data_IF_347934855139
#
_entry.id   IF_347934855139
#
_cell.length_a   1.000
_cell.length_b   1.000
_cell.length_c   1.000
_cell.angle_alpha   90.00
_cell.angle_beta   90.00
_cell.angle_gamma   90.00
#
_symmetry.space_group_name_H-M   'P 1'
#
loop_
_entity.id
_entity.type
_entity.pdbx_description
1 polymer ?
#
# COMPACT_ATOMS: atom_id res chain seq x y z
N UNK A 1 -12.95 4.91 -14.00
CA UNK A 1 -12.30 5.75 -12.99
C UNK A 1 -10.80 4.75 -13.31
N UNK A 2 -9.83 6.00 -14.02
CA UNK A 2 -8.58 4.98 -13.47
C UNK A 2 -7.69 4.82 -12.42
N UNK A 3 -7.80 3.61 -12.17
CA UNK A 3 -6.76 3.50 -10.68
C UNK A 3 -5.81 4.18 -10.68
N UNK A 4 -5.24 4.65 -9.03
CA UNK A 4 -4.42 5.88 -8.38
C UNK A 4 -4.35 4.94 -7.04
N UNK A 5 -3.33 4.85 -6.84
CA UNK A 5 -2.31 4.38 -5.70
C UNK A 5 -2.71 5.60 -4.29
N UNK A 6 -2.72 5.73 -3.54
CA UNK A 6 -3.18 6.00 -2.40
C UNK A 6 -1.52 7.17 -2.39
N UNK A 7 -0.77 5.94 -2.44
CA UNK A 7 0.87 6.49 -1.61
C UNK A 7 1.44 5.43 -2.66
N UNK A 8 2.74 6.79 -2.98
CA UNK A 8 3.54 6.18 -4.12
C UNK A 8 5.46 6.12 -3.59
N UNK A 9 6.25 5.45 -3.83
CA UNK A 9 7.80 5.44 -3.18
C UNK A 9 8.20 6.03 -4.63
N UNK A 10 8.89 6.91 -4.92
CA UNK A 10 9.88 7.04 -6.13
C UNK A 10 11.15 7.30 -5.96
N UNK A 11 12.01 7.09 -6.64
CA UNK A 11 13.32 7.12 -6.38
C UNK A 11 13.85 8.18 -6.50
N UNK A 12 15.08 9.10 -5.81
CA UNK A 12 15.10 10.40 -5.23
C UNK A 12 15.62 11.03 -5.91
N UNK A 13 16.42 10.22 -7.41
CA UNK A 13 17.09 11.02 -8.77
C UNK A 13 16.47 10.62 -10.05
N UNK A 14 15.55 9.94 -9.50
CA UNK A 14 14.61 9.48 -11.14
C UNK A 14 13.04 9.18 -11.05
N UNK A 15 12.15 9.48 -11.89
CA UNK A 15 10.85 9.56 -11.65
C UNK A 15 9.87 7.62 -11.60
N UNK A 16 10.98 6.93 -11.60
CA UNK A 16 10.78 5.37 -11.21
C UNK A 16 10.03 5.17 -9.90
N UNK A 17 8.84 4.54 -10.46
CA UNK A 17 8.24 4.17 -9.01
C UNK A 17 8.83 2.63 -8.68
N UNK A 18 8.80 2.79 -7.11
CA UNK A 18 9.39 1.72 -6.59
C UNK A 18 8.61 0.72 -5.91
N UNK A 19 7.40 1.51 -5.08
CA UNK A 19 6.41 0.71 -4.58
C UNK A 19 5.15 1.39 -5.06
N UNK A 20 4.12 0.88 -4.73
CA UNK A 20 2.97 1.90 -4.50
C UNK A 20 1.82 0.92 -4.07
N UNK A 21 1.28 2.15 -2.72
CA UNK A 21 0.36 1.32 -1.39
C UNK A 21 -1.16 2.00 -1.65
N UNK A 22 -1.56 0.64 -1.84
CA UNK A 22 -3.54 1.20 -1.67
C UNK A 22 -3.39 0.33 -0.39
N UNK A 23 -4.66 2.22 0.35
CA UNK A 23 -5.18 1.75 1.65
C UNK A 23 -6.41 2.20 1.63
N UNK A 24 -7.48 0.98 1.98
CA UNK A 24 -8.40 0.78 2.03
C UNK A 24 -9.36 0.37 3.18
N UNK A 25 -10.89 0.91 4.17
CA UNK A 25 -10.83 0.54 5.01
C UNK A 25 -11.97 -0.87 5.16
N UNK A 26 -12.14 -1.33 3.54
CA UNK A 26 -12.60 -2.23 3.60
C UNK A 26 -11.52 -3.50 2.99
N UNK A 27 -12.25 -4.93 3.53
CA UNK A 27 -11.39 -6.03 3.02
C UNK A 27 -11.18 -6.03 1.49
N UNK A 28 -9.90 -6.29 0.96
CA UNK A 28 -9.24 -6.60 -0.61
C UNK A 28 -10.36 -7.98 -1.01
N UNK A 29 -11.50 -8.05 -0.46
CA UNK A 29 -12.31 -9.13 -0.91
C UNK A 29 -12.83 -9.09 -2.79
N UNK A 30 -12.81 -8.23 -3.23
CA UNK A 30 -12.88 -7.61 -3.91
C UNK A 30 -11.87 -7.66 -5.60
N UNK A 31 -12.12 -8.67 -5.89
CA UNK A 31 -10.94 -9.37 -7.18
C UNK A 31 -10.78 -8.23 -8.16
N UNK A 32 -11.78 -6.74 -7.98
CA UNK A 32 -11.13 -5.76 -9.17
C UNK A 32 -10.21 -4.98 -8.30
N UNK A 33 -10.19 -5.24 -7.14
CA UNK A 33 -8.69 -4.13 -6.64
C UNK A 33 -7.62 -4.63 -6.73
N UNK A 34 -7.41 -6.12 -6.71
CA UNK A 34 -6.44 -6.72 -6.72
C UNK A 34 -6.13 -6.23 -8.23
N UNK A 35 -6.65 -6.84 -9.58
CA UNK A 35 -6.09 -6.53 -10.81
C UNK A 35 -5.90 -5.22 -10.81
N UNK A 36 -6.93 -4.02 -10.34
CA UNK A 36 -6.36 -3.03 -10.78
C UNK A 36 -4.74 -2.66 -10.46
N UNK A 37 -4.96 -2.86 -9.45
CA UNK A 37 -3.28 -2.65 -8.68
C UNK A 37 -1.96 -3.61 -9.44
N UNK A 38 -2.40 -4.67 -9.78
CA UNK A 38 -1.67 -5.30 -10.11
C UNK A 38 -1.46 -4.90 -12.07
N UNK A 39 -2.76 -4.53 -12.50
CA UNK A 39 -2.47 -3.50 -13.83
C UNK A 39 -1.70 -2.26 -13.74
N UNK A 40 -1.46 -1.86 -12.37
CA UNK A 40 -1.10 -0.73 -12.44
C UNK A 40 0.56 -0.88 -12.39
N UNK A 41 1.06 -1.95 -11.58
CA UNK A 41 2.25 -1.91 -11.19
C UNK A 41 2.66 -2.20 -12.79
N UNK A 42 2.19 -3.15 -13.60
CA UNK A 42 2.78 -3.63 -15.02
C UNK A 42 3.07 -2.03 -15.82
N UNK A 43 1.43 -1.59 -15.87
CA UNK A 43 2.12 -0.51 -16.59
C UNK A 43 2.82 0.37 -16.07
N UNK A 44 3.13 0.45 -15.11
CA UNK A 44 4.42 1.48 -14.33
C UNK A 44 5.41 1.17 -14.13
N UNK A 45 5.74 -0.47 -14.37
CA UNK A 45 6.85 -1.24 -13.98
C UNK A 45 7.09 -1.13 -13.25
N UNK A 46 6.60 -1.20 -11.94
CA UNK A 46 6.56 -1.14 -10.48
C UNK A 46 7.00 -2.72 -9.72
N UNK A 47 8.40 -2.79 -9.31
CA UNK A 47 8.20 -4.13 -8.60
C UNK A 47 7.58 -4.60 -7.72
N UNK A 48 7.18 -3.69 -6.62
CA UNK A 48 6.69 -4.27 -5.77
C UNK A 48 5.17 -3.17 -4.96
N UNK A 49 4.30 -4.01 -4.81
CA UNK A 49 2.62 -3.38 -4.32
C UNK A 49 1.97 -3.98 -3.07
N UNK A 50 1.27 -3.03 -2.29
CA UNK A 50 1.29 -3.03 -0.97
C UNK A 50 -0.37 -2.86 -1.39
N UNK A 51 -1.06 -3.85 -0.55
CA UNK A 51 -2.94 -3.45 -0.18
C UNK A 51 -3.37 -3.44 0.93
N UNK A 52 -3.45 -2.33 2.33
CA UNK A 52 -3.45 -2.29 3.14
C UNK A 52 -4.71 -2.26 4.08
N UNK A 53 -5.45 -2.87 4.65
CA UNK A 53 -6.72 -2.49 5.17
C UNK A 53 -6.17 -2.57 7.04
N UNK A 54 -7.11 -1.84 7.54
CA UNK A 54 -6.94 -2.51 9.21
C UNK A 54 -6.55 -3.12 9.69
N UNK A 55 -6.99 -4.36 8.94
CA UNK A 55 -6.91 -5.92 9.30
C UNK A 55 -5.84 -6.60 9.19
N UNK A 56 -5.00 -6.11 7.57
CA UNK A 56 -4.25 -7.01 6.37
C UNK A 56 -3.36 -5.91 6.08
N UNK A 57 -1.79 -6.50 5.68
CA UNK A 57 -1.26 -6.10 4.83
C UNK A 57 -0.80 -7.18 3.74
N UNK A 58 -1.22 -6.71 2.47
CA UNK A 58 -1.17 -7.70 1.61
C UNK A 58 0.05 -7.40 0.53
N UNK A 59 0.96 -8.40 0.18
CA UNK A 59 2.26 -7.78 -0.75
C UNK A 59 2.30 -8.48 -2.13
N UNK A 60 2.57 -7.61 -2.96
CA UNK A 60 2.40 -8.25 -4.16
C UNK A 60 3.96 -7.90 -4.85
N UNK A 61 4.11 -9.02 -5.87
CA UNK A 61 5.38 -8.71 -6.31
C UNK A 61 5.44 -8.88 -8.09
N UNK A 62 5.97 -8.13 -8.85
CA UNK A 62 6.38 -8.13 -10.56
C UNK A 62 7.07 -9.43 -10.55
N UNK A 63 6.68 -10.61 -11.20
CA UNK A 63 8.02 -11.99 -11.47
C UNK A 63 8.66 -11.55 -12.56
N UNK A 64 8.04 -10.52 -13.65
CA UNK A 64 8.69 -10.37 -15.06
C UNK A 64 8.36 -11.78 -15.57
N UNK A 65 8.00 -12.43 -15.31
CA UNK A 65 7.79 -13.88 -16.45
C UNK A 65 6.39 -13.57 -17.72
N UNK A 66 6.00 -11.93 -17.34
CA UNK A 66 4.82 -12.13 -18.49
C UNK A 66 4.52 -10.65 -18.87
N UNK A 67 3.79 -10.33 -19.89
CA UNK A 67 3.35 -9.01 -19.60
C UNK A 67 1.82 -9.04 -19.85
N UNK A 68 1.72 -9.29 -18.67
CA UNK A 68 -0.13 -9.39 -17.94
C UNK A 68 -0.18 -9.80 -16.86
N UNK A 69 -1.56 -9.37 -15.66
CA UNK A 69 -1.39 -9.67 -14.88
C UNK A 69 -0.88 -11.10 -14.14
N UNK A 70 -0.72 -12.00 -14.84
CA UNK A 70 0.01 -13.31 -14.59
C UNK A 70 1.45 -12.92 -14.01
N UNK A 71 1.98 -12.17 -14.46
CA UNK A 71 3.69 -12.05 -13.73
C UNK A 71 3.56 -11.13 -12.31
N UNK A 72 2.51 -10.50 -12.02
CA UNK A 72 2.29 -10.24 -10.67
C UNK A 72 1.16 -11.22 -9.46
N UNK A 73 2.65 -11.14 -8.57
CA UNK A 73 1.99 -12.40 -7.59
C UNK A 73 1.68 -12.20 -6.78
N UNK A 74 0.97 -12.65 -5.95
CA UNK A 74 0.64 -12.51 -4.18
C UNK A 74 1.42 -13.21 -3.40
N UNK A 75 2.65 -12.02 -2.64
CA UNK A 75 3.18 -12.76 -1.81
C UNK A 75 3.04 -13.42 -0.71
N UNK A 76 2.34 -12.79 0.24
CA UNK A 76 1.12 -13.21 0.92
C UNK A 76 0.34 -11.91 1.88
N UNK A 77 -0.40 -12.54 2.43
CA UNK A 77 -1.42 -11.89 3.05
C UNK A 77 -0.97 -12.00 4.95
N UNK A 78 -0.70 -10.66 4.94
CA UNK A 78 -0.18 -10.87 6.65
C UNK A 78 -0.81 -9.98 7.58
N UNK A 79 -0.90 -9.95 8.66
CA UNK A 79 -1.71 -8.99 9.60
C UNK A 79 -1.11 -7.59 10.14
N UNK A 80 -1.89 -6.77 10.02
CA UNK A 80 -1.52 -5.72 10.03
C UNK A 80 -1.15 -4.83 11.43
N UNK A 81 -0.56 -4.12 11.83
CA UNK A 81 -0.57 -3.68 13.20
C UNK A 81 -1.38 -3.48 14.00
N UNK A 82 -1.27 -3.89 15.28
CA UNK A 82 -2.28 -4.03 16.10
C UNK A 82 -3.09 -2.11 15.87
N UNK A 83 -1.94 -1.22 16.01
CA UNK A 83 -2.54 0.10 16.42
C UNK A 83 -3.60 0.69 15.21
N UNK A 84 -3.61 -0.09 13.89
CA UNK A 84 -4.55 0.01 13.10
C UNK A 84 -6.09 -0.48 13.22
N UNK A 85 -6.27 -1.06 14.69
CA UNK A 85 -7.51 -1.34 14.71
C UNK A 85 -8.62 -0.09 15.09
N UNK A 86 -8.32 0.69 15.48
CA UNK A 86 -9.15 2.08 15.50
C UNK A 86 -9.33 2.27 14.31
N UNK A 87 -8.92 1.74 13.25
CA UNK A 87 -10.08 2.23 11.95
C UNK A 87 -10.96 1.33 11.34
N UNK A 88 -11.36 0.19 12.06
CA UNK A 88 -12.28 -0.36 11.89
C UNK A 88 -13.61 0.18 12.15
N UNK A 89 -14.03 0.02 10.95
CA UNK A 89 -15.85 0.39 10.57
C UNK A 89 -16.27 -0.66 10.51
N UNK A 90 -17.65 -0.76 11.62
CA UNK A 90 -18.73 -1.96 11.62
C UNK A 90 -19.30 -1.96 9.94
N UNK A 91 -19.35 -3.21 10.14
CA UNK A 91 -19.53 -3.13 8.66
C UNK A 91 -21.26 -3.04 8.51
N UNK A 92 -21.71 -2.45 8.15
CA UNK A 92 -23.08 -2.74 7.72
C UNK A 92 -24.01 -2.61 6.19
N UNK A 93 -23.53 -3.92 5.99
CA UNK A 93 -24.10 -4.17 4.94
C UNK A 93 -23.58 -3.34 3.56
N UNK A 94 -24.59 -2.94 2.76
CA UNK A 94 -24.83 -2.36 1.70
C UNK A 94 -24.74 -0.49 1.35
N UNK A 95 -24.27 -0.25 2.74
CA UNK A 95 -24.61 1.07 2.74
C UNK A 95 -23.60 1.79 2.14
N UNK A 96 -24.20 3.14 1.50
CA UNK A 96 -22.90 3.80 1.01
C UNK A 96 -22.35 4.72 1.96
N UNK A 97 -20.96 4.65 1.72
CA UNK A 97 -19.79 5.32 2.28
C UNK A 97 -20.22 6.48 2.74
N UNK A 98 -20.24 7.18 4.22
CA UNK A 98 -20.58 8.56 4.75
C UNK A 98 -19.38 9.26 4.33
N UNK A 99 -19.89 10.26 4.80
CA UNK A 99 -18.75 11.35 4.57
C UNK A 99 -17.79 11.36 5.92
N UNK A 100 -18.24 10.75 7.10
CA UNK A 100 -17.24 10.02 8.30
C UNK A 100 -16.39 9.05 7.58
N UNK A 101 -16.73 8.34 6.72
CA UNK A 101 -15.68 7.12 6.14
C UNK A 101 -14.96 7.44 5.55
N UNK A 102 -15.36 8.80 4.66
CA UNK A 102 -14.68 9.19 3.62
C UNK A 102 -13.74 9.85 4.62
N UNK A 103 -13.78 10.73 5.59
CA UNK A 103 -12.98 11.36 6.37
C UNK A 103 -11.91 10.04 7.19
N UNK A 104 -12.22 9.07 7.74
CA UNK A 104 -12.01 8.20 8.46
C UNK A 104 -10.71 7.44 7.16
N UNK A 105 -11.04 7.48 6.19
CA UNK A 105 -10.28 6.75 4.86
C UNK A 105 -8.73 7.36 4.54
N UNK A 106 -9.22 8.91 4.37
CA UNK A 106 -8.02 9.75 4.34
C UNK A 106 -7.27 9.48 5.55
N UNK A 107 -7.98 9.47 6.83
CA UNK A 107 -6.63 9.15 8.01
C UNK A 107 -6.12 8.03 8.05
N UNK A 108 -7.04 7.18 7.82
CA UNK A 108 -6.10 5.61 7.81
C UNK A 108 -4.99 5.65 6.64
N UNK A 109 -4.95 6.81 5.63
CA UNK A 109 -4.16 6.79 4.50
C UNK A 109 -2.92 7.40 5.53
N UNK A 110 -3.06 8.67 6.09
CA UNK A 110 -1.84 9.39 6.76
C UNK A 110 -1.37 8.26 7.54
N UNK A 111 -1.93 7.43 8.12
CA UNK A 111 -1.20 6.61 9.59
C UNK A 111 -0.64 6.13 8.38
N UNK A 112 -0.72 5.28 7.55
CA UNK A 112 0.06 4.31 6.63
C UNK A 112 0.97 4.66 5.85
N UNK A 113 1.11 6.07 5.46
CA UNK A 113 2.40 6.87 5.23
C UNK A 113 3.16 7.34 6.18
N UNK A 114 2.64 7.74 7.07
CA UNK A 114 3.44 7.67 8.91
C UNK A 114 4.21 6.25 9.17
N UNK A 115 3.50 5.50 8.82
CA UNK A 115 4.12 3.81 9.22
C UNK A 115 4.87 3.51 8.17
N UNK A 116 4.96 3.95 7.27
CA UNK A 116 6.00 3.76 6.11
C UNK A 116 7.46 4.61 6.45
N UNK A 117 7.14 5.89 6.51
CA UNK A 117 8.24 6.68 6.68
C UNK A 117 9.11 6.15 8.48
N UNK A 118 7.91 5.62 8.86
CA UNK A 118 8.99 5.15 10.14
C UNK A 118 9.67 4.03 10.22
N UNK A 119 9.27 3.53 9.04
CA UNK A 119 9.44 1.71 8.35
C UNK A 119 11.30 2.17 7.58
N UNK A 120 11.09 3.05 7.33
CA UNK A 120 11.78 3.76 6.17
C UNK A 120 12.78 4.19 7.31
N UNK A 121 12.77 4.63 8.22
CA UNK A 121 13.75 5.44 8.96
C UNK A 121 14.41 4.56 10.46
N UNK A 122 14.24 3.42 10.57
CA UNK A 122 14.44 3.03 11.05
C UNK A 122 13.42 1.11 11.64
N UNK A 123 13.64 0.50 10.38
CA UNK A 123 13.28 -0.69 10.01
C UNK A 123 13.39 -1.87 11.02
N UNK A 124 14.14 -1.48 11.78
CA UNK A 124 14.33 -2.88 12.85
C UNK A 124 13.33 -2.87 14.13
N UNK A 125 13.50 -1.21 14.48
CA UNK A 125 12.84 -1.02 15.51
C UNK A 125 10.72 -1.35 15.10
N UNK A 126 10.23 -0.96 14.30
CA UNK A 126 9.30 -0.81 13.58
C UNK A 126 8.54 -2.27 12.90
N UNK A 127 9.42 -3.02 12.47
CA UNK A 127 9.14 -4.48 12.32
C UNK A 127 9.44 -5.52 13.30
N UNK A 128 10.05 -5.39 14.32
CA UNK A 128 10.12 -6.24 15.36
C UNK A 128 8.86 -6.77 15.70
N UNK A 129 8.16 -6.36 16.28
CA UNK A 129 6.70 -6.17 16.54
C UNK A 129 5.96 -7.52 15.99
N UNK A 130 6.69 -7.42 14.13
CA UNK A 130 5.22 -8.55 13.44
C UNK A 130 5.88 -10.02 13.89
N UNK A 131 4.85 -10.95 13.53
CA UNK A 131 5.53 -12.15 13.32
C UNK A 131 6.49 -12.12 12.42
N UNK A 132 7.60 -12.96 12.15
CA UNK A 132 8.80 -13.57 11.23
C UNK A 132 8.39 -13.24 10.46
N UNK A 133 7.08 -14.29 10.05
CA UNK A 133 6.84 -14.22 8.20
C UNK A 133 6.31 -12.54 7.78
N UNK A 134 5.72 -12.11 8.53
CA UNK A 134 5.60 -10.90 8.32
C UNK A 134 6.98 -9.83 7.84
N UNK A 135 7.84 -10.02 8.81
CA UNK A 135 9.07 -9.29 9.02
C UNK A 135 9.85 -9.75 7.78
N UNK A 136 9.90 -10.73 7.35
CA UNK A 136 10.98 -11.41 6.29
C UNK A 136 10.53 -10.86 4.93
N UNK A 137 8.84 -10.94 4.43
CA UNK A 137 8.21 -10.25 3.44
C UNK A 137 8.32 -8.67 3.52
N UNK A 138 7.86 -7.87 4.42
CA UNK A 138 8.42 -6.39 4.51
C UNK A 138 9.96 -6.11 4.27
N UNK A 139 10.79 -6.74 4.95
CA UNK A 139 12.20 -6.80 4.75
C UNK A 139 12.94 -7.13 3.51
N UNK A 140 12.06 -8.03 2.83
CA UNK A 140 12.49 -8.31 1.05
C UNK A 140 11.94 -7.37 0.50
N UNK A 141 10.85 -6.82 0.04
CA UNK A 141 10.00 -6.14 -0.80
C UNK A 141 9.85 -4.92 -0.58
N UNK A 142 9.95 -4.18 0.72
CA UNK A 142 9.05 -2.89 1.10
C UNK A 142 10.13 -1.87 1.21
N UNK A 143 11.22 -2.46 2.34
CA UNK A 143 12.59 -1.99 3.06
C UNK A 143 13.28 -1.30 2.26
N UNK A 144 13.87 -2.37 1.07
CA UNK A 144 14.76 -1.47 -0.03
C UNK A 144 13.96 -0.32 -0.83
N UNK A 145 12.85 -0.68 -1.01
CA UNK A 145 12.45 0.24 -2.33
C UNK A 145 11.98 1.92 -0.95
N UNK A 146 11.63 1.41 -0.05
CA UNK A 146 11.30 3.26 1.30
C UNK A 146 13.07 3.49 1.26
N UNK A 147 14.05 2.45 1.56
CA UNK A 147 15.44 2.99 1.51
C UNK A 147 16.18 3.56 0.41
N UNK A 148 15.38 3.49 -0.45
CA UNK A 148 16.32 4.03 -1.59
C UNK A 148 14.92 5.19 -2.72
N UNK A 149 14.08 5.33 -1.52
CA UNK A 149 13.12 6.58 -2.22
C UNK A 149 12.60 7.44 -1.36
N UNK A 150 11.48 7.72 -2.06
CA UNK A 150 10.98 9.11 -1.24
C UNK A 150 9.50 8.99 -1.61
N UNK A 151 8.87 8.71 -0.32
CA UNK A 151 6.85 8.40 0.15
C UNK A 151 6.16 10.18 -0.04
N UNK A 152 5.36 9.40 -1.25
CA UNK A 152 4.80 10.55 -1.50
C UNK A 152 3.56 10.21 -1.59
N UNK A 153 2.44 11.22 -1.10
CA UNK A 153 0.89 10.61 -2.11
C UNK A 153 0.63 10.85 -2.81
N UNK A 154 0.13 10.14 -3.78
CA UNK A 154 -0.65 10.18 -5.20
C UNK A 154 -1.76 10.89 -5.50
N UNK A 155 -2.53 11.14 -4.44
CA UNK A 155 -3.54 12.29 -4.26
C UNK A 155 -3.65 13.23 -5.14
N UNK A 156 -5.16 13.63 -6.06
CA UNK A 156 -5.03 15.19 -6.65
C UNK A 156 -4.41 16.18 -5.76
N UNK A 157 -4.91 15.86 -4.23
CA UNK A 157 -4.42 17.32 -3.53
C UNK A 157 -3.13 17.59 -3.70
N UNK A 158 -2.45 16.32 -3.65
CA UNK A 158 -0.83 16.76 -3.24
C UNK A 158 -0.09 17.24 -4.65
N UNK A 159 -0.67 16.34 -5.52
CA UNK A 159 -0.53 17.28 -7.05
C UNK A 159 -0.80 18.64 -7.27
N UNK A 160 -1.59 19.32 -6.57
CA UNK A 160 -1.85 20.59 -6.62
C UNK A 160 -1.36 21.32 -5.71
N UNK A 161 -1.09 20.70 -4.63
CA UNK A 161 -0.01 21.69 -3.59
C UNK A 161 1.42 21.55 -4.09
N UNK A 162 2.04 20.46 -4.75
CA UNK A 162 3.29 20.36 -5.55
C UNK A 162 3.54 21.64 -6.89
N UNK A 163 2.68 22.19 -6.97
CA UNK A 163 3.02 22.94 -8.13
C UNK A 163 2.94 24.70 -7.55
#
# INVERSE_FOLDING_TARGET
>A
MPFSPDIIVTGEDTPRILLIVDAKLSSPSHPEYESQLKSYMLHMRCPTGLFVTPDAIVVYRDTYTAHSEKSVERVGLFPAPKTWTVFKVPHHGSELPSARDTHLEARFEETVKSWLEQVRNSPTDYLKEFPKETRDALTDYVVPALSQGVIRGSGPREWLESR
#
